data_IF_408623590956
#
_entry.id   IF_408623590956
#
_cell.length_a   1.000
_cell.length_b   1.000
_cell.length_c   1.000
_cell.angle_alpha   90.00
_cell.angle_beta   90.00
_cell.angle_gamma   90.00
#
_symmetry.space_group_name_H-M   'P 1'
#
loop_
_entity.id
_entity.type
_entity.pdbx_description
1 polymer ?
#
# COMPACT_ATOMS: atom_id res chain seq x y z
N UNK A 1 1.43 -3.81 39.33
CA UNK A 1 2.62 -4.35 39.81
C UNK A 1 2.53 -5.48 38.02
N UNK A 2 3.12 -5.20 37.38
CA UNK A 2 2.92 -5.44 36.02
C UNK A 2 4.20 -6.45 35.74
N UNK A 3 3.63 -7.80 36.29
CA UNK A 3 4.67 -8.87 35.75
C UNK A 3 4.77 -9.22 34.10
N UNK A 4 6.11 -8.81 34.26
CA UNK A 4 6.77 -9.31 32.49
C UNK A 4 7.40 -10.66 32.58
N UNK A 5 6.82 -11.42 33.17
CA UNK A 5 7.16 -13.06 33.13
C UNK A 5 7.03 -13.70 31.43
N UNK A 6 8.24 -12.67 30.80
CA UNK A 6 8.28 -13.66 29.51
C UNK A 6 7.56 -13.08 28.20
N UNK A 7 7.29 -11.77 27.60
CA UNK A 7 6.78 -11.92 26.79
C UNK A 7 5.86 -12.20 25.52
N UNK A 8 4.63 -12.44 26.50
CA UNK A 8 3.53 -12.99 25.95
C UNK A 8 2.95 -11.25 24.97
N UNK A 9 2.89 -11.09 23.56
CA UNK A 9 1.86 -10.91 23.30
C UNK A 9 0.65 -10.81 23.70
N UNK A 10 -0.49 -9.89 23.28
CA UNK A 10 -1.70 -10.07 23.80
C UNK A 10 -2.71 -9.34 23.22
N UNK A 11 -3.91 -9.53 22.34
CA UNK A 11 -4.72 -9.53 21.90
C UNK A 11 -4.98 -7.80 21.92
N UNK A 12 -4.82 -7.37 23.38
CA UNK A 12 -5.01 -6.33 23.28
C UNK A 12 -3.75 -5.06 23.25
N UNK A 13 -2.32 -5.56 23.19
CA UNK A 13 -1.07 -5.06 22.80
C UNK A 13 -1.23 -4.92 21.44
N UNK A 14 -2.26 -5.59 20.59
CA UNK A 14 -1.79 -5.72 19.40
C UNK A 14 -2.60 -4.95 18.92
N UNK A 15 -3.91 -4.73 19.38
CA UNK A 15 -4.50 -3.32 19.00
C UNK A 15 -3.83 -2.10 19.47
N UNK A 16 -3.14 -2.05 20.14
CA UNK A 16 -2.38 -0.65 20.79
C UNK A 16 -1.73 -0.61 20.34
N UNK A 17 -0.30 -1.12 19.04
CA UNK A 17 0.95 -0.62 18.32
C UNK A 17 0.33 0.30 17.31
N UNK A 18 1.20 1.60 17.76
CA UNK A 18 0.86 2.59 17.09
C UNK A 18 2.53 2.58 16.14
N UNK A 19 2.29 2.38 14.65
CA UNK A 19 3.41 2.68 13.98
C UNK A 19 3.25 4.11 13.16
N UNK A 20 4.79 4.55 13.27
CA UNK A 20 5.30 5.70 12.92
C UNK A 20 5.15 6.04 11.29
N UNK A 21 4.54 7.26 10.67
CA UNK A 21 4.19 7.23 9.21
C UNK A 21 5.49 7.42 8.43
N UNK A 22 5.18 6.64 7.36
CA UNK A 22 6.42 6.61 6.54
C UNK A 22 6.97 8.23 6.29
N UNK A 23 8.62 8.28 6.66
CA UNK A 23 9.53 9.37 5.87
C UNK A 23 8.88 9.45 4.77
N UNK A 24 9.00 11.18 4.37
CA UNK A 24 8.98 11.62 2.92
C UNK A 24 9.82 11.44 2.26
N UNK A 25 9.25 10.58 0.85
CA UNK A 25 9.69 9.90 -0.17
C UNK A 25 9.90 8.45 0.00
N UNK A 26 9.68 7.45 0.65
CA UNK A 26 9.26 6.35 1.48
C UNK A 26 8.20 5.79 0.86
N UNK A 27 7.49 5.33 0.04
CA UNK A 27 6.61 3.81 0.16
C UNK A 27 5.95 3.56 1.30
N UNK A 28 5.06 3.91 2.04
CA UNK A 28 4.45 3.24 3.07
C UNK A 28 3.58 2.09 2.79
N UNK A 29 3.41 0.89 3.78
CA UNK A 29 1.78 0.60 3.93
C UNK A 29 0.67 1.24 4.02
N UNK A 30 -0.32 1.14 3.17
CA UNK A 30 -1.62 1.62 3.41
C UNK A 30 -2.28 1.54 5.12
N UNK A 31 -2.64 2.34 5.45
CA UNK A 31 -2.76 2.48 7.02
C UNK A 31 -4.19 1.53 7.17
N UNK A 32 -5.05 1.57 6.25
CA UNK A 32 -6.54 0.35 6.12
C UNK A 32 -6.25 -1.05 5.72
N UNK A 33 -4.79 -1.50 5.33
CA UNK A 33 -4.52 -2.72 5.14
C UNK A 33 -3.96 -3.47 6.84
N UNK A 34 -3.01 -2.18 7.10
CA UNK A 34 -2.01 -2.85 8.36
C UNK A 34 -3.17 -3.04 9.92
N UNK A 35 -4.26 -1.77 9.60
CA UNK A 35 -5.56 -2.21 10.64
C UNK A 35 -6.33 -3.61 10.56
N UNK A 36 -6.80 -4.13 9.52
CA UNK A 36 -7.47 -4.71 9.23
C UNK A 36 -6.80 -6.16 9.23
N UNK A 37 -5.20 -6.08 8.95
CA UNK A 37 -4.32 -7.05 9.58
C UNK A 37 -4.18 -7.71 10.86
N UNK A 38 -4.05 -6.29 11.76
CA UNK A 38 -3.80 -6.60 13.16
C UNK A 38 -5.09 -6.70 13.56
N UNK A 39 -6.20 -6.49 13.35
CA UNK A 39 -7.48 -7.02 14.04
C UNK A 39 -7.32 -8.41 13.61
N UNK A 40 -7.39 -8.87 12.61
CA UNK A 40 -7.43 -10.57 11.90
C UNK A 40 -6.23 -11.37 13.20
N UNK A 41 -5.00 -10.28 13.21
CA UNK A 41 -4.16 -11.42 13.81
C UNK A 41 -4.75 -11.05 15.98
N UNK A 42 -4.97 -10.18 16.38
CA UNK A 42 -5.81 -10.00 17.20
C UNK A 42 -6.91 -11.42 18.08
N UNK A 43 -7.83 -11.11 16.46
CA UNK A 43 -8.98 -12.29 16.90
C UNK A 43 -8.44 -13.77 16.84
N UNK A 44 -7.37 -13.75 16.58
CA UNK A 44 -6.66 -15.47 16.66
C UNK A 44 -5.58 -15.55 17.54
N UNK A 45 -5.07 -14.79 17.96
CA UNK A 45 -4.47 -14.83 18.87
C UNK A 45 -5.48 -14.89 20.20
N UNK A 46 -6.92 -14.35 20.38
CA UNK A 46 -7.71 -13.92 21.50
C UNK A 46 -8.56 -15.77 21.51
N UNK A 47 -8.78 -16.39 20.18
CA UNK A 47 -8.76 -17.44 19.59
C UNK A 47 -7.89 -18.75 20.31
N UNK A 48 -6.70 -18.68 20.15
CA UNK A 48 -5.79 -19.11 20.80
C UNK A 48 -5.53 -19.50 22.37
N UNK A 49 -6.07 -17.86 23.20
CA UNK A 49 -6.06 -18.08 24.78
C UNK A 49 -7.31 -18.96 24.98
N UNK A 50 -8.26 -18.87 24.86
CA UNK A 50 -9.69 -19.37 25.21
C UNK A 50 -9.54 -20.92 24.83
N UNK A 51 -8.93 -21.49 23.86
CA UNK A 51 -8.28 -22.68 23.48
C UNK A 51 -7.31 -23.16 24.71
N UNK A 52 -6.27 -22.76 24.91
CA UNK A 52 -5.29 -22.82 26.40
C UNK A 52 -6.33 -22.76 27.30
N UNK A 53 -6.97 -21.73 27.90
CA UNK A 53 -7.61 -21.88 28.93
C UNK A 53 -8.93 -23.11 28.91
N UNK A 54 -9.46 -23.47 27.94
CA UNK A 54 -10.47 -24.64 28.36
C UNK A 54 -9.14 -25.90 28.07
N UNK A 55 -8.39 -26.57 27.84
CA UNK A 55 -7.63 -27.08 27.94
C UNK A 55 -6.78 -27.00 29.54
N UNK A 56 -6.61 -25.89 29.93
CA UNK A 56 -5.80 -25.79 31.40
C UNK A 56 -7.13 -26.18 32.43
N UNK A 57 -8.14 -25.65 32.04
CA UNK A 57 -9.61 -26.29 32.84
C UNK A 57 -9.86 -27.35 32.63
N UNK A 58 -10.11 -28.24 31.87
CA UNK A 58 -9.65 -29.64 31.77
C UNK A 58 -8.91 -30.64 32.73
N UNK A 59 -7.48 -29.59 32.30
CA UNK A 59 -6.21 -30.62 33.29
C UNK A 59 -6.64 -30.74 34.74
N UNK A 60 -7.21 -28.70 35.38
CA UNK A 60 -7.37 -28.83 36.36
C UNK A 60 -8.85 -29.80 36.75
N UNK A 61 -10.06 -29.95 36.10
CA UNK A 61 -10.84 -30.81 35.87
C UNK A 61 -10.84 -32.55 36.70
N UNK A 62 -9.64 -32.58 35.48
CA UNK A 62 -9.12 -34.36 35.94
C UNK A 62 -8.89 -34.65 36.85
N UNK A 63 -7.28 -33.30 37.42
CA UNK A 63 -6.70 -33.25 38.55
C UNK A 63 -7.90 -33.51 39.72
N UNK A 64 -8.48 -32.64 39.90
CA UNK A 64 -9.69 -32.20 40.90
C UNK A 64 -10.48 -33.68 41.13
N UNK A 65 -10.80 -34.29 40.07
CA UNK A 65 -11.68 -35.70 40.06
C UNK A 65 -11.20 -36.70 40.39
N UNK A 66 -9.39 -36.65 40.24
CA UNK A 66 -8.48 -37.85 40.81
C UNK A 66 -8.14 -37.39 42.17
N UNK A 67 -7.83 -36.11 42.73
CA UNK A 67 -7.90 -36.26 44.44
C UNK A 67 -9.02 -36.47 45.25
N UNK A 68 -10.34 -36.24 44.47
CA UNK A 68 -11.81 -36.67 45.19
C UNK A 68 -11.54 -38.04 45.66
N UNK A 69 -11.38 -38.81 43.98
CA UNK A 69 -11.73 -40.69 44.09
C UNK A 69 -10.54 -41.39 44.59
N UNK A 70 -9.42 -40.44 45.35
CA UNK A 70 -8.40 -40.91 45.86
C UNK A 70 -7.17 -41.90 45.54
N UNK A 71 -7.50 -41.31 44.08
CA UNK A 71 -6.26 -41.89 42.90
C UNK A 71 -5.02 -41.26 43.45
N UNK A 72 -4.09 -42.09 44.08
CA UNK A 72 -2.24 -41.59 44.29
C UNK A 72 -1.97 -40.88 42.95
N UNK A 73 -1.62 -39.34 42.70
CA UNK A 73 -1.21 -38.96 41.87
C UNK A 73 0.31 -39.98 41.76
N UNK A 74 0.18 -40.67 40.83
CA UNK A 74 1.44 -41.66 40.25
C UNK A 74 2.60 -40.43 39.93
N UNK A 75 3.40 -40.17 41.06
CA UNK A 75 4.63 -39.33 41.09
C UNK A 75 5.08 -40.38 39.75
N UNK A 76 5.47 -39.61 38.92
CA UNK A 76 6.07 -39.78 36.99
C UNK A 76 6.59 -41.10 37.51
N UNK A 77 4.95 -42.17 37.16
CA UNK A 77 6.05 -43.47 36.61
C UNK A 77 6.71 -43.51 35.95
N UNK A 78 8.50 -44.31 35.90
CA UNK A 78 8.75 -44.04 34.93
C UNK A 78 8.23 -44.85 33.59
N UNK A 79 8.28 -44.19 32.82
CA UNK A 79 7.71 -44.18 30.95
C UNK A 79 7.89 -45.46 30.92
N UNK A 80 6.97 -46.28 30.37
CA UNK A 80 7.68 -47.99 30.00
C UNK A 80 8.27 -47.37 28.70
N UNK A 81 9.03 -48.65 28.49
CA UNK A 81 9.99 -48.55 27.13
C UNK A 81 9.08 -47.99 25.80
N UNK A 82 7.99 -48.92 25.91
CA UNK A 82 7.14 -48.22 24.31
C UNK A 82 6.40 -47.09 24.51
N UNK A 83 6.50 -46.49 25.66
CA UNK A 83 5.74 -45.45 25.95
C UNK A 83 7.04 -44.44 25.34
N UNK A 84 8.31 -44.20 25.79
CA UNK A 84 9.42 -43.73 25.62
C UNK A 84 9.59 -43.73 24.49
N UNK A 85 9.81 -44.70 23.52
CA UNK A 85 9.77 -44.94 21.72
C UNK A 85 8.88 -44.48 21.09
N UNK A 86 7.59 -44.09 21.63
CA UNK A 86 6.54 -43.50 21.18
C UNK A 86 7.17 -41.91 21.06
N UNK A 87 7.57 -41.32 22.30
CA UNK A 87 7.55 -40.02 22.44
C UNK A 87 8.94 -39.87 21.75
N UNK A 88 10.07 -40.54 21.68
CA UNK A 88 10.72 -40.40 20.79
C UNK A 88 10.88 -40.06 19.45
N UNK A 89 9.62 -41.47 18.58
CA UNK A 89 9.18 -41.34 17.14
C UNK A 89 8.27 -39.73 17.15
N UNK A 90 7.51 -39.48 17.90
CA UNK A 90 6.79 -38.15 18.11
C UNK A 90 7.22 -36.52 17.35
N UNK A 91 8.56 -37.20 18.93
CA UNK A 91 9.70 -35.82 18.95
C UNK A 91 10.34 -35.86 17.81
N UNK A 92 11.38 -37.15 17.31
CA UNK A 92 11.53 -36.88 15.48
C UNK A 92 10.71 -36.18 14.32
N UNK A 93 9.60 -36.62 14.44
CA UNK A 93 8.58 -36.29 13.40
C UNK A 93 8.83 -34.66 13.21
N UNK A 94 8.20 -33.94 14.92
CA UNK A 94 8.23 -32.53 15.05
C UNK A 94 9.50 -32.09 14.62
N UNK A 95 10.96 -32.43 15.26
CA UNK A 95 11.45 -32.08 14.80
C UNK A 95 11.60 -31.97 13.07
N UNK A 96 11.27 -32.94 12.53
CA UNK A 96 11.57 -33.00 10.66
C UNK A 96 10.40 -31.99 10.61
N UNK A 97 9.51 -31.76 11.32
CA UNK A 97 8.31 -30.89 10.39
C UNK A 97 8.98 -29.66 10.78
N UNK A 98 9.60 -29.07 11.64
CA UNK A 98 9.83 -27.78 12.33
C UNK A 98 11.55 -27.15 10.89
N UNK A 99 12.34 -28.57 10.62
CA UNK A 99 12.75 -28.45 9.41
C UNK A 99 12.85 -28.38 8.21
N UNK A 100 11.47 -28.74 7.74
CA UNK A 100 11.20 -28.99 6.72
C UNK A 100 10.34 -27.42 6.48
N UNK A 101 9.84 -26.92 7.64
CA UNK A 101 9.06 -25.36 7.91
C UNK A 101 10.34 -24.38 7.77
N UNK A 102 11.57 -24.50 8.45
CA UNK A 102 12.26 -23.65 8.15
C UNK A 102 13.38 -23.95 6.98
N UNK A 103 13.35 -24.35 6.46
CA UNK A 103 13.97 -24.52 4.51
C UNK A 103 12.45 -24.03 3.36
N UNK A 104 11.19 -24.14 4.32
CA UNK A 104 10.27 -23.79 2.91
C UNK A 104 10.38 -22.29 2.92
N UNK A 105 10.48 -21.43 4.54
CA UNK A 105 10.45 -20.14 4.75
C UNK A 105 11.67 -19.66 3.89
N UNK A 106 13.07 -19.78 4.21
CA UNK A 106 14.82 -19.48 3.73
C UNK A 106 13.95 -19.47 2.09
N UNK A 107 13.55 -20.64 1.46
CA UNK A 107 13.57 -20.50 -0.02
C UNK A 107 12.45 -19.30 -0.21
N UNK A 108 11.52 -19.56 0.29
CA UNK A 108 10.38 -18.50 -0.10
C UNK A 108 11.65 -16.96 0.53
N UNK A 109 11.69 -16.43 1.21
CA UNK A 109 12.67 -15.30 1.42
C UNK A 109 13.55 -14.81 0.36
N UNK A 110 14.29 -16.29 -0.23
CA UNK A 110 15.36 -16.47 -1.10
C UNK A 110 14.55 -15.86 -2.59
N UNK A 111 13.53 -16.29 -2.86
CA UNK A 111 12.43 -16.17 -4.23
C UNK A 111 12.02 -14.77 -3.64
N UNK A 112 11.82 -14.20 -2.78
CA UNK A 112 11.00 -13.06 -2.43
C UNK A 112 11.58 -11.79 -2.93
N UNK A 113 13.34 -12.13 -2.46
CA UNK A 113 14.51 -11.12 -3.17
C UNK A 113 14.80 -11.20 -4.40
N UNK A 114 14.64 -12.46 -4.85
CA UNK A 114 15.72 -12.33 -6.10
C UNK A 114 13.92 -11.68 -7.12
N UNK A 115 12.81 -11.67 -6.74
CA UNK A 115 11.48 -11.16 -7.37
C UNK A 115 11.67 -9.79 -7.45
N UNK A 116 12.18 -9.38 -6.15
CA UNK A 116 12.18 -8.09 -5.64
C UNK A 116 13.32 -7.36 -6.07
N UNK A 117 14.59 -7.78 -6.74
CA UNK A 117 15.75 -7.58 -7.12
C UNK A 117 15.35 -7.35 -8.94
N UNK A 118 14.29 -8.42 -9.40
CA UNK A 118 14.17 -8.19 -11.31
C UNK A 118 13.12 -7.23 -11.05
N UNK A 119 12.31 -6.81 -10.41
CA UNK A 119 11.02 -5.34 -10.62
C UNK A 119 12.25 -4.56 -10.48
N UNK A 120 12.77 -4.01 -9.16
CA UNK A 120 13.21 -2.81 -9.27
C UNK A 120 14.64 -2.98 -10.70
N UNK A 121 15.02 -3.45 -10.57
CA UNK A 121 15.77 -3.56 -12.00
C UNK A 121 15.03 -3.17 -13.64
N UNK A 122 13.99 -3.73 -13.79
CA UNK A 122 12.83 -3.65 -14.92
C UNK A 122 12.90 -2.21 -14.34
N UNK A 123 12.12 -1.71 -13.55
CA UNK A 123 11.59 -0.24 -13.14
C UNK A 123 12.71 0.57 -13.17
N UNK A 124 13.99 0.66 -12.70
CA UNK A 124 14.79 1.38 -12.91
C UNK A 124 15.17 1.50 -15.10
N UNK A 125 15.61 0.58 -15.57
CA UNK A 125 15.48 0.79 -17.02
C UNK A 125 14.25 0.84 -17.65
N UNK A 126 12.94 0.85 -17.23
CA UNK A 126 11.92 1.50 -17.88
C UNK A 126 12.29 2.84 -17.83
N UNK A 127 12.51 3.71 -16.53
CA UNK A 127 13.05 4.87 -15.82
C UNK A 127 14.17 5.55 -16.84
N UNK A 128 15.04 4.96 -17.30
CA UNK A 128 16.38 5.55 -18.26
C UNK A 128 15.15 5.87 -19.52
N UNK A 129 14.36 4.44 -20.50
CA UNK A 129 13.82 4.83 -21.33
C UNK A 129 12.92 6.09 -21.38
N UNK A 130 12.30 6.17 -20.21
CA UNK A 130 11.21 6.90 -20.26
C UNK A 130 11.91 8.99 -20.11
N UNK A 131 13.23 8.58 -19.43
CA UNK A 131 13.82 9.96 -19.66
C UNK A 131 14.34 10.37 -20.90
N UNK A 132 14.96 9.43 -22.04
CA UNK A 132 15.29 9.33 -22.89
C UNK A 132 14.16 10.00 -23.93
N UNK A 133 13.07 9.15 -24.10
CA UNK A 133 11.66 9.84 -24.71
C UNK A 133 12.09 11.26 -24.27
N UNK A 134 11.22 11.36 -23.08
CA UNK A 134 11.57 13.02 -22.43
C UNK A 134 12.23 14.00 -22.67
N UNK A 135 13.47 13.72 -22.89
CA UNK A 135 14.43 14.44 -23.75
C UNK A 135 14.60 14.62 -24.96
N UNK A 136 14.27 13.98 -25.75
CA UNK A 136 13.86 13.47 -27.34
C UNK A 136 12.79 14.60 -27.44
N UNK A 137 11.22 14.67 -26.86
CA UNK A 137 9.90 15.50 -26.94
C UNK A 137 10.38 16.80 -26.37
N UNK A 138 11.63 16.96 -25.59
CA UNK A 138 11.68 18.45 -24.57
C UNK A 138 12.25 18.92 -25.98
N UNK A 139 13.29 18.50 -27.15
CA UNK A 139 13.98 18.91 -28.06
C UNK A 139 13.29 19.28 -28.62
N UNK A 140 12.08 18.52 -29.73
CA UNK A 140 11.39 18.45 -30.83
C UNK A 140 10.57 19.48 -30.25
N UNK A 141 9.89 19.80 -29.32
CA UNK A 141 8.89 20.98 -28.99
C UNK A 141 9.99 22.02 -28.96
N UNK A 142 10.96 22.25 -28.29
CA UNK A 142 11.92 23.20 -28.47
C UNK A 142 12.20 23.92 -29.87
N UNK A 143 12.38 23.03 -30.79
CA UNK A 143 12.76 23.16 -32.13
C UNK A 143 11.52 23.85 -32.97
N UNK A 144 10.09 22.94 -32.71
CA UNK A 144 9.30 23.69 -33.06
C UNK A 144 8.72 24.84 -32.90
N UNK A 145 8.72 25.20 -31.53
CA UNK A 145 8.74 26.58 -31.04
C UNK A 145 9.43 27.68 -31.68
N UNK A 146 10.66 27.20 -31.80
CA UNK A 146 11.92 28.24 -32.41
C UNK A 146 11.99 28.12 -34.09
N UNK A 147 10.99 27.45 -34.67
CA UNK A 147 10.51 27.54 -36.42
C UNK A 147 9.45 28.54 -36.03
N UNK A 148 8.42 28.17 -35.34
CA UNK A 148 6.93 29.01 -34.72
C UNK A 148 7.74 30.54 -34.83
N UNK A 149 8.17 30.62 -34.21
CA UNK A 149 9.24 32.50 -33.72
C UNK A 149 9.41 32.79 -35.03
N UNK A 150 10.23 31.70 -35.82
CA UNK A 150 10.66 32.60 -36.86
C UNK A 150 9.85 32.97 -38.28
N UNK A 151 8.84 31.42 -38.53
CA UNK A 151 7.57 32.19 -39.19
C UNK A 151 6.88 33.27 -38.93
N UNK A 152 6.52 33.65 -37.37
CA UNK A 152 5.86 34.90 -36.75
C UNK A 152 6.75 36.19 -37.05
N UNK A 153 8.08 36.08 -36.80
CA UNK A 153 9.07 37.01 -37.50
C UNK A 153 9.30 37.50 -38.84
N UNK A 154 9.15 36.54 -39.98
CA UNK A 154 8.79 36.90 -41.22
C UNK A 154 7.43 37.18 -41.55
N UNK A 155 6.71 36.99 -41.18
CA UNK A 155 4.83 37.39 -41.57
C UNK A 155 5.67 39.06 -41.09
N UNK A 156 6.10 39.16 -39.38
CA UNK A 156 5.86 40.28 -39.36
C UNK A 156 6.94 41.42 -40.30
N UNK A 157 7.90 41.27 -40.34
CA UNK A 157 8.79 41.38 -41.87
C UNK A 157 8.21 41.73 -42.81
N UNK A 158 7.30 41.00 -43.37
CA UNK A 158 7.13 41.60 -44.95
C UNK A 158 5.54 42.39 -44.53
N UNK A 159 5.26 42.93 -43.59
CA UNK A 159 4.22 43.63 -42.93
C UNK A 159 5.09 45.24 -43.43
N UNK A 160 4.70 46.16 -44.53
CA UNK A 160 5.00 47.72 -44.43
C UNK A 160 4.79 48.17 -43.38
N UNK A 161 5.78 48.94 -42.76
CA UNK A 161 5.02 49.42 -42.36
C UNK A 161 5.09 51.21 -41.80
N UNK A 162 4.04 51.53 -43.40
CA UNK A 162 3.26 52.72 -43.37
C UNK A 162 1.62 52.45 -43.42
N UNK A 163 0.87 52.72 -42.36
CA UNK A 163 -0.34 53.62 -42.48
C UNK A 163 -0.63 54.44 -41.37
N UNK A 164 -0.25 55.27 -41.58
CA UNK A 164 -1.01 56.49 -40.43
C UNK A 164 -2.32 56.62 -40.12
N UNK A 165 -2.47 56.28 -39.09
CA UNK A 165 -4.26 56.69 -38.92
C UNK A 165 -4.33 57.73 -39.90
N UNK A 166 -5.31 58.11 -40.09
CA UNK A 166 -6.50 59.05 -40.47
C UNK A 166 -6.73 59.65 -39.71
N UNK A 167 -6.79 61.29 -39.12
CA UNK A 167 -7.03 62.70 -38.32
C UNK A 167 -8.25 63.19 -39.12
N UNK A 168 -9.31 62.91 -38.92
CA UNK A 168 -10.55 63.64 -39.39
C UNK A 168 -11.07 64.76 -41.01
N UNK A 169 -12.10 64.19 -41.60
CA UNK A 169 -12.40 65.06 -42.47
C UNK A 169 -14.23 64.29 -43.08
N UNK A 170 -15.23 65.02 -42.22
CA UNK A 170 -16.46 64.84 -42.63
C UNK A 170 -17.34 63.97 -43.76
N UNK A 171 -18.04 63.21 -43.56
CA UNK A 171 -18.93 62.15 -44.23
C UNK A 171 -19.63 62.71 -45.28
N UNK A 172 -20.00 62.49 -46.50
CA UNK A 172 -21.04 62.28 -47.52
C UNK A 172 -21.63 61.30 -47.47
N UNK A 173 -23.19 61.01 -47.26
CA UNK A 173 -23.94 60.28 -47.57
C UNK A 173 -24.97 59.98 -46.39
N UNK A 174 -25.75 60.76 -45.67
CA UNK A 174 -26.50 60.39 -44.18
C UNK A 174 -27.91 59.26 -45.33
N UNK A 175 -28.03 58.34 -44.31
CA UNK A 175 -29.80 58.08 -44.13
C UNK A 175 -29.57 57.22 -42.36
N UNK A 176 -30.31 58.12 -41.50
CA UNK A 176 -31.62 57.49 -40.91
C UNK A 176 -30.96 56.64 -39.27
N UNK A 177 -30.99 57.54 -38.45
CA UNK A 177 -31.99 57.17 -37.01
C UNK A 177 -32.09 55.88 -36.60
N UNK A 178 -31.75 55.90 -34.86
CA UNK A 178 -32.29 55.07 -33.85
C UNK A 178 -33.47 55.06 -34.22
N UNK A 179 -34.56 54.03 -34.04
CA UNK A 179 -35.63 54.16 -32.44
C UNK A 179 -36.21 52.94 -33.39
N UNK A 180 -36.69 51.91 -32.60
CA UNK A 180 -37.05 51.20 -31.07
C UNK A 180 -37.04 50.05 -30.76
N UNK A 181 -36.84 49.10 -29.58
CA UNK A 181 -37.74 48.29 -29.71
C UNK A 181 -37.97 47.12 -29.99
N UNK A 182 -37.57 46.00 -30.00
CA UNK A 182 -38.80 44.76 -29.37
C UNK A 182 -37.70 44.09 -28.05
N UNK A 183 -38.68 43.87 -27.14
CA UNK A 183 -38.60 42.87 -26.01
C UNK A 183 -37.74 41.37 -26.70
N UNK A 184 -37.52 40.22 -25.33
CA UNK A 184 -37.61 38.92 -25.42
C UNK A 184 -37.05 38.27 -25.91
N UNK A 185 -36.76 37.21 -25.52
CA UNK A 185 -36.68 35.68 -24.56
C UNK A 185 -35.72 35.00 -24.26
N UNK A 186 -34.62 34.47 -23.56
CA UNK A 186 -34.91 34.15 -22.30
C UNK A 186 -34.21 32.41 -22.62
N UNK A 187 -33.90 31.88 -21.61
CA UNK A 187 -33.38 30.96 -21.37
C UNK A 187 -32.17 29.63 -22.32
N UNK A 188 -31.26 28.94 -21.58
CA UNK A 188 -30.76 27.87 -20.90
C UNK A 188 -29.26 27.12 -21.36
N UNK A 189 -28.84 26.41 -20.99
CA UNK A 189 -27.92 26.14 -20.91
C UNK A 189 -28.16 24.35 -21.22
N UNK A 190 -27.48 23.66 -21.89
CA UNK A 190 -26.89 22.25 -21.94
C UNK A 190 -27.56 21.19 -22.75
N UNK A 191 -27.18 19.94 -23.48
CA UNK A 191 -25.86 18.91 -22.64
C UNK A 191 -24.84 18.64 -23.46
#
# INVERSE_FOLDING_TARGET
MNDHGRLRLTPQDIRSVQFPASRFGTRGYREEQVDEFLDLVAETLAGRDRELARARAEINRVKNWREDHNIPEQGVRTPTPEEVHLYSRAQLAAEALEDRARRVLAQADATARQRYAEIMHQAAERTKVLGVHASVIRAQLRAQLLQLAEEVQQLGAAAPVDHELPANGELPGAHRLRDDQVHGTDVHQAP
#
